data_IF_171082333147
#
_entry.id   IF_171082333147
#
_cell.length_a   1.000
_cell.length_b   1.000
_cell.length_c   1.000
_cell.angle_alpha   90.00
_cell.angle_beta   90.00
_cell.angle_gamma   90.00
#
_symmetry.space_group_name_H-M   'P 1'
#
loop_
_entity.id
_entity.type
_entity.pdbx_description
1 polymer ?
#
# COMPACT_ATOMS: atom_id res chain seq x y z
N UNK A 1 -7.43 8.22 4.00
CA UNK A 1 -8.32 7.84 2.59
C UNK A 1 -8.56 6.62 3.01
N UNK A 2 -7.69 5.48 2.75
CA UNK A 2 -8.08 4.11 3.00
C UNK A 2 -6.80 3.79 4.07
N UNK A 3 -7.91 2.91 5.29
CA UNK A 3 -7.06 2.66 6.48
C UNK A 3 -7.19 1.58 6.98
N UNK A 4 -6.43 0.48 7.75
CA UNK A 4 -6.56 -0.68 8.02
C UNK A 4 -6.34 -0.69 9.22
N UNK A 5 -7.85 -1.71 10.17
CA UNK A 5 -8.03 -2.05 11.28
C UNK A 5 -6.94 -3.11 11.76
N UNK A 6 -5.56 -2.55 12.05
CA UNK A 6 -4.35 -3.21 12.80
C UNK A 6 -4.85 -3.68 14.47
N UNK A 7 -5.64 -4.92 14.22
CA UNK A 7 -6.20 -5.78 14.98
C UNK A 7 -5.21 -6.90 15.37
N UNK A 8 -4.78 -7.48 16.53
CA UNK A 8 -4.21 -8.21 17.35
C UNK A 8 -3.89 -9.43 16.23
N UNK A 9 -4.81 -10.00 15.77
CA UNK A 9 -5.27 -10.82 14.99
C UNK A 9 -4.98 -11.18 13.62
N UNK A 10 -5.00 -9.66 13.07
CA UNK A 10 -4.83 -9.24 11.46
C UNK A 10 -4.12 -10.38 10.60
N UNK A 11 -2.75 -9.94 11.36
CA UNK A 11 -1.39 -10.79 10.38
C UNK A 11 -1.79 -12.27 10.56
N UNK A 12 -2.11 -12.93 11.63
CA UNK A 12 -2.18 -14.51 11.84
C UNK A 12 -3.42 -14.79 11.25
N UNK A 13 -4.86 -13.86 10.98
CA UNK A 13 -5.63 -14.60 9.94
C UNK A 13 -6.00 -14.57 8.77
N UNK A 14 -4.67 -13.44 8.31
CA UNK A 14 -4.74 -13.53 6.74
C UNK A 14 -3.26 -14.60 6.46
N UNK A 15 -2.68 -14.89 7.23
CA UNK A 15 -1.84 -16.23 6.75
C UNK A 15 -2.73 -17.44 7.28
N UNK A 16 -3.25 -17.41 7.73
CA UNK A 16 -4.37 -18.79 8.07
C UNK A 16 -5.50 -18.66 7.14
N UNK A 17 -5.81 -17.90 6.53
CA UNK A 17 -6.53 -17.86 4.81
C UNK A 17 -5.46 -18.12 3.83
N UNK A 18 -4.20 -18.24 3.67
CA UNK A 18 -3.70 -18.85 2.84
C UNK A 18 -2.98 -19.85 3.21
N UNK A 19 -2.45 -20.40 4.29
CA UNK A 19 -2.86 -21.81 4.90
C UNK A 19 -3.47 -22.73 4.56
N UNK A 20 -5.21 -22.17 4.95
CA UNK A 20 -6.38 -22.98 4.63
C UNK A 20 -6.16 -23.36 3.30
N UNK A 21 -6.01 -22.16 2.30
CA UNK A 21 -6.33 -22.00 0.73
C UNK A 21 -5.13 -23.68 0.07
N UNK A 22 -3.73 -23.08 0.92
CA UNK A 22 -2.97 -23.89 0.20
C UNK A 22 -3.19 -25.64 1.01
N UNK A 23 -3.55 -25.73 1.74
CA UNK A 23 -3.48 -27.47 2.68
C UNK A 23 -4.76 -27.99 1.67
N UNK A 24 -6.15 -27.44 1.15
CA UNK A 24 -7.48 -27.69 0.54
C UNK A 24 -6.69 -28.00 -0.51
N UNK A 25 -5.93 -27.49 -1.30
CA UNK A 25 -5.17 -27.91 -2.64
C UNK A 25 -3.49 -28.23 -2.65
N UNK A 26 -3.85 -29.28 -1.80
CA UNK A 26 -2.83 -30.48 -1.77
C UNK A 26 -1.39 -30.17 -1.03
N UNK A 27 -0.93 -28.80 -0.65
CA UNK A 27 -0.17 -28.54 0.16
C UNK A 27 0.11 -29.35 1.93
N UNK A 28 0.17 -30.42 1.73
CA UNK A 28 0.03 -31.60 3.09
C UNK A 28 1.86 -31.02 4.06
N UNK A 29 1.08 -30.35 4.70
CA UNK A 29 2.41 -29.58 5.66
C UNK A 29 1.52 -29.54 6.88
N UNK A 30 2.35 -29.02 7.92
CA UNK A 30 1.63 -28.96 9.12
C UNK A 30 1.34 -27.18 9.18
N UNK A 31 0.70 -26.74 10.23
CA UNK A 31 0.75 -24.89 9.95
C UNK A 31 1.96 -24.65 10.75
N UNK A 32 2.51 -24.92 11.58
CA UNK A 32 3.39 -24.44 12.07
C UNK A 32 4.88 -24.52 11.65
N UNK A 33 4.65 -25.85 10.72
CA UNK A 33 5.83 -25.63 9.86
C UNK A 33 5.60 -24.10 8.60
N UNK A 34 4.58 -24.05 8.13
CA UNK A 34 4.53 -23.50 7.13
C UNK A 34 4.45 -21.70 7.59
N UNK A 35 4.14 -21.68 8.70
CA UNK A 35 3.81 -20.33 9.37
C UNK A 35 5.16 -19.63 9.58
N UNK A 36 6.54 -20.90 10.72
CA UNK A 36 7.87 -20.58 10.62
C UNK A 36 8.59 -20.15 9.01
N UNK A 37 8.13 -20.96 8.34
CA UNK A 37 8.93 -20.88 6.86
C UNK A 37 8.56 -19.68 6.19
N UNK A 38 7.18 -19.56 6.00
CA UNK A 38 6.09 -17.79 5.37
C UNK A 38 7.21 -16.61 6.13
N UNK A 39 7.61 -16.86 7.81
CA UNK A 39 7.69 -16.33 8.60
C UNK A 39 9.20 -15.61 8.28
N UNK A 40 10.16 -16.82 7.81
CA UNK A 40 11.28 -16.61 7.58
C UNK A 40 11.41 -15.73 6.18
N UNK A 41 11.19 -16.81 5.33
CA UNK A 41 10.73 -16.10 3.67
C UNK A 41 10.33 -14.31 3.77
N UNK A 42 9.04 -14.20 4.79
CA UNK A 42 9.12 -12.55 4.89
C UNK A 42 10.07 -11.97 5.59
N UNK A 43 10.83 -11.74 6.25
CA UNK A 43 11.78 -11.60 7.35
C UNK A 43 12.93 -11.39 5.92
N UNK A 44 13.25 -11.98 4.88
CA UNK A 44 14.51 -11.80 4.20
C UNK A 44 13.79 -10.65 3.05
N UNK A 45 12.66 -11.35 2.70
CA UNK A 45 12.18 -9.90 1.77
C UNK A 45 12.20 -8.88 2.11
N UNK A 46 11.81 -8.46 3.34
CA UNK A 46 12.08 -7.30 4.09
C UNK A 46 13.12 -6.45 4.38
N UNK A 47 13.99 -7.81 4.77
CA UNK A 47 15.32 -6.78 4.63
C UNK A 47 15.60 -6.65 3.82
N UNK A 48 15.55 -6.93 2.30
CA UNK A 48 16.02 -6.95 0.60
C UNK A 48 15.38 -5.87 0.38
N UNK A 49 13.85 -5.31 0.50
CA UNK A 49 12.99 -3.80 0.11
C UNK A 49 13.42 -3.18 1.04
N UNK A 50 14.23 -3.36 2.32
CA UNK A 50 14.22 -2.12 3.27
C UNK A 50 15.79 -1.49 2.78
N UNK A 51 16.88 -1.97 1.90
CA UNK A 51 17.90 -1.66 1.48
C UNK A 51 17.55 -1.77 0.10
N UNK A 52 16.87 -2.14 -0.96
CA UNK A 52 16.52 -1.58 -2.20
C UNK A 52 15.68 -0.73 -2.75
N UNK A 53 14.67 -1.00 -1.72
CA UNK A 53 13.26 0.01 -2.06
C UNK A 53 12.56 -0.60 -3.29
N UNK A 54 13.02 -1.97 -3.19
CA UNK A 54 12.24 -2.40 -4.32
C UNK A 54 10.45 -3.73 -4.01
N UNK A 55 9.93 -3.51 -4.44
CA UNK A 55 8.40 -4.05 -3.65
C UNK A 55 8.13 -5.07 -4.86
N UNK A 56 8.42 -6.19 -4.44
CA UNK A 56 8.11 -8.17 -5.02
C UNK A 56 6.64 -8.08 -4.95
N UNK A 57 5.81 -7.88 -6.18
CA UNK A 57 4.57 -8.79 -6.11
C UNK A 57 4.39 -9.85 -4.88
N UNK A 58 3.45 -10.12 -3.95
CA UNK A 58 3.22 -11.06 -2.98
C UNK A 58 3.60 -12.20 -3.22
N UNK A 59 3.18 -12.95 -4.40
CA UNK A 59 3.07 -14.08 -5.27
C UNK A 59 4.00 -14.92 -4.87
N UNK A 60 5.72 -13.85 -4.92
CA UNK A 60 7.05 -13.86 -4.48
C UNK A 60 6.91 -14.77 -3.81
N UNK A 61 6.36 -13.96 -2.55
CA UNK A 61 6.70 -14.74 -1.00
C UNK A 61 5.98 -15.87 -0.93
N UNK A 62 4.95 -16.16 -1.49
CA UNK A 62 4.22 -17.15 -1.22
C UNK A 62 5.12 -18.39 -2.31
N UNK A 63 5.84 -18.23 -3.57
CA UNK A 63 6.14 -18.84 -3.76
C UNK A 63 7.80 -19.55 -3.35
N UNK A 64 8.23 -18.50 -3.09
CA UNK A 64 9.56 -18.81 -2.53
C UNK A 64 9.19 -19.65 -0.85
N UNK A 65 8.21 -19.42 -0.12
CA UNK A 65 7.36 -19.91 0.95
C UNK A 65 7.29 -21.66 0.35
N UNK A 66 6.12 -21.88 -0.18
CA UNK A 66 6.11 -23.18 -0.95
C UNK A 66 7.66 -23.80 -1.77
N UNK A 67 8.20 -23.41 -2.25
CA UNK A 67 9.60 -23.87 -2.56
C UNK A 67 10.72 -24.32 -1.49
N UNK A 68 10.99 -23.62 -0.22
CA UNK A 68 11.08 -24.21 0.60
C UNK A 68 10.55 -25.30 1.28
N UNK A 69 9.49 -25.59 1.61
CA UNK A 69 8.13 -26.62 2.10
C UNK A 69 8.25 -27.99 0.86
N UNK A 70 9.38 -28.09 -0.19
CA UNK A 70 9.55 -29.19 -1.44
C UNK A 70 8.45 -28.76 -2.03
N UNK A 71 7.78 -27.98 -2.47
CA UNK A 71 6.76 -27.56 -3.16
C UNK A 71 7.06 -26.70 -4.43
N UNK A 72 7.33 -26.98 -5.86
CA UNK A 72 8.05 -26.13 -6.98
C UNK A 72 6.61 -25.54 -7.48
N UNK A 73 6.36 -24.41 -7.09
CA UNK A 73 5.16 -23.85 -7.83
C UNK A 73 6.05 -21.85 -8.16
N UNK A 74 5.79 -21.49 -9.03
CA UNK A 74 6.32 -20.21 -9.49
C UNK A 74 5.02 -19.42 -8.97
N UNK A 75 5.37 -18.04 -9.12
CA UNK A 75 4.62 -16.83 -8.91
C UNK A 75 3.44 -17.06 -9.95
N UNK A 76 3.40 -17.29 -11.19
CA UNK A 76 2.02 -17.44 -12.17
C UNK A 76 1.62 -18.81 -11.97
N UNK A 77 1.53 -19.91 -10.95
CA UNK A 77 1.07 -20.79 -11.02
C UNK A 77 -0.19 -20.45 -10.45
N UNK A 78 -1.74 -21.37 -10.60
CA UNK A 78 -3.23 -20.92 -10.46
C UNK A 78 -2.76 -21.25 -8.50
N UNK A 79 -1.97 -22.05 -7.88
CA UNK A 79 -2.13 -22.58 -6.61
C UNK A 79 -1.36 -21.23 -6.26
N UNK A 80 -0.19 -20.79 -6.01
CA UNK A 80 0.45 -19.09 -6.42
C UNK A 80 -1.37 -18.33 -6.35
N UNK A 81 -1.63 -18.37 -7.23
CA UNK A 81 -2.59 -16.85 -7.43
C UNK A 81 -3.85 -17.14 -6.16
N UNK A 82 -3.77 -18.52 -6.30
CA UNK A 82 -5.57 -18.84 -5.46
C UNK A 82 -4.89 -18.64 -3.91
N UNK A 83 -3.71 -18.82 -3.27
CA UNK A 83 -3.25 -18.17 -1.75
C UNK A 83 -3.24 -16.66 -1.99
N UNK A 84 -2.78 -15.92 -2.93
CA UNK A 84 -2.53 -14.91 -2.92
C UNK A 84 -3.84 -14.08 -2.67
N UNK A 85 -5.13 -14.43 -3.46
CA UNK A 85 -6.60 -14.38 -3.37
C UNK A 85 -7.21 -14.61 -2.23
N UNK A 86 -6.73 -16.24 -1.74
CA UNK A 86 -7.24 -16.05 -0.55
C UNK A 86 -6.60 -15.04 0.88
N UNK A 87 -5.60 -14.49 0.65
CA UNK A 87 -5.25 -13.32 1.65
C UNK A 87 -5.59 -12.34 1.29
N UNK A 88 -5.92 -12.06 -0.18
CA UNK A 88 -6.69 -10.56 -0.31
C UNK A 88 -8.13 -11.01 -0.11
N UNK A 89 -8.72 -11.70 0.01
CA UNK A 89 -10.37 -11.73 0.37
C UNK A 89 -10.36 -11.61 1.93
N UNK A 90 -9.25 -12.05 2.69
CA UNK A 90 -9.11 -11.96 4.31
C UNK A 90 -8.93 -10.72 4.54
N UNK A 91 -7.74 -9.93 4.09
CA UNK A 91 -7.48 -8.53 4.53
C UNK A 91 -8.44 -7.54 3.99
N UNK A 92 -9.61 -7.82 3.05
CA UNK A 92 -10.55 -6.89 2.59
C UNK A 92 -11.32 -6.69 4.24
N UNK A 93 -11.57 -7.49 5.10
CA UNK A 93 -12.81 -7.66 6.27
C UNK A 93 -11.61 -6.94 7.00
N UNK A 94 -10.58 -5.80 7.27
CA UNK A 94 -9.42 -5.37 7.85
C UNK A 94 -9.92 -3.81 7.55
N UNK A 95 -9.89 -3.01 6.44
CA UNK A 95 -10.27 -2.16 5.55
C UNK A 95 -10.99 -1.49 5.52
N UNK A 96 -11.07 -0.01 5.77
CA UNK A 96 -12.37 0.67 5.80
C UNK A 96 -11.71 2.02 5.13
N UNK A 97 -12.86 2.69 4.63
CA UNK A 97 -12.60 4.03 4.18
C UNK A 97 -12.86 5.15 5.68
N UNK A 98 -11.88 6.41 4.94
CA UNK A 98 -12.28 7.33 5.75
C UNK A 98 -13.97 8.15 5.45
N UNK A 99 -14.85 8.54 6.29
CA UNK A 99 -16.20 8.69 6.26
C UNK A 99 -16.12 9.84 5.02
N UNK A 100 -14.92 10.97 4.72
CA UNK A 100 -15.03 12.17 4.24
C UNK A 100 -14.50 11.94 2.88
N UNK A 101 -13.76 10.48 2.59
CA UNK A 101 -12.80 10.74 1.49
C UNK A 101 -13.50 10.71 0.37
N UNK A 102 -14.76 10.00 -0.35
CA UNK A 102 -15.68 10.45 -1.27
C UNK A 102 -15.68 11.79 -1.46
N UNK A 103 -15.93 12.48 -0.59
CA UNK A 103 -16.31 13.56 -0.44
C UNK A 103 -15.62 14.55 -0.70
N UNK A 104 -14.23 14.39 -0.15
CA UNK A 104 -12.82 15.62 -0.11
C UNK A 104 -12.69 15.03 -1.80
N UNK A 105 -12.37 14.19 -2.67
CA UNK A 105 -12.24 13.92 -3.89
C UNK A 105 -13.35 14.40 -4.98
N UNK A 106 -14.21 14.14 -4.65
CA UNK A 106 -15.90 14.88 -5.39
C UNK A 106 -15.13 16.13 -5.18
N UNK A 107 -15.20 17.35 -4.14
CA UNK A 107 -14.33 18.64 -3.83
C UNK A 107 -13.46 18.74 -4.94
N UNK A 108 -12.36 18.10 -4.99
CA UNK A 108 -11.17 18.47 -5.50
C UNK A 108 -11.02 18.38 -7.22
N UNK A 109 -12.30 17.23 -7.44
CA UNK A 109 -12.38 17.26 -9.04
C UNK A 109 -13.36 18.52 -9.45
N UNK A 110 -14.28 18.50 -8.83
CA UNK A 110 -14.78 20.38 -8.48
C UNK A 110 -14.40 21.41 -8.96
N UNK A 111 -13.52 21.55 -8.41
CA UNK A 111 -12.16 22.75 -8.34
C UNK A 111 -11.06 22.23 -9.25
N UNK A 112 -11.30 21.71 -10.38
CA UNK A 112 -10.29 21.03 -11.14
C UNK A 112 -8.80 20.49 -11.03
N UNK A 113 -8.88 19.90 -9.55
CA UNK A 113 -7.85 19.18 -8.97
C UNK A 113 -7.86 17.81 -9.83
N UNK A 114 -6.46 17.53 -10.45
CA UNK A 114 -6.37 16.19 -10.72
C UNK A 114 -5.58 15.55 -9.48
N UNK A 115 -6.00 14.09 -9.35
CA UNK A 115 -6.08 13.27 -8.21
C UNK A 115 -5.30 11.97 -8.08
N UNK A 116 -4.45 11.70 -7.49
CA UNK A 116 -4.31 10.47 -7.46
C UNK A 116 -3.49 9.67 -6.32
N UNK A 117 -3.00 8.44 -6.48
CA UNK A 117 -2.75 7.58 -4.79
C UNK A 117 -1.28 6.80 -5.23
N UNK A 118 -0.48 7.16 -4.19
CA UNK A 118 0.50 6.28 -4.16
C UNK A 118 0.50 5.40 -3.43
N UNK A 119 0.66 3.84 -3.37
CA UNK A 119 0.18 2.58 -2.55
C UNK A 119 1.58 2.41 -2.09
N UNK A 120 2.25 1.97 -1.16
CA UNK A 120 3.59 0.52 -0.93
C UNK A 120 2.49 -0.64 -0.44
N UNK A 121 2.33 -1.08 -1.28
CA UNK A 121 1.15 -2.67 -1.51
C UNK A 121 1.99 -3.66 -2.27
N UNK A 122 1.99 -4.84 -1.76
CA UNK A 122 2.30 -6.16 -2.55
C UNK A 122 1.78 -6.75 -3.32
N UNK A 123 0.09 -6.41 -2.76
CA UNK A 123 -0.71 -7.08 -4.31
C UNK A 123 -1.42 -6.02 -4.67
N UNK A 124 -1.06 -5.58 -6.23
CA UNK A 124 -1.98 -4.55 -6.49
C UNK A 124 -3.61 -4.74 -7.06
N UNK A 125 -3.98 -5.97 -7.11
CA UNK A 125 -5.37 -6.12 -7.56
C UNK A 125 -6.55 -5.88 -6.31
N UNK A 126 -5.71 -6.18 -5.12
CA UNK A 126 -6.12 -6.10 -4.17
C UNK A 126 -6.85 -4.23 -3.93
N UNK A 127 -5.98 -3.47 -4.15
CA UNK A 127 -5.70 -2.06 -4.01
C UNK A 127 -6.97 -1.62 -5.12
N UNK A 128 -6.95 -2.01 -6.05
CA UNK A 128 -8.05 -1.44 -6.77
C UNK A 128 -9.41 -2.15 -6.94
N UNK A 129 -9.60 -3.31 -5.90
CA UNK A 129 -10.61 -4.36 -5.74
C UNK A 129 -11.02 -3.07 -4.48
N UNK A 130 -10.01 -2.70 -3.55
CA UNK A 130 -10.22 -1.57 -2.49
C UNK A 130 -11.12 -0.41 -2.51
N UNK A 131 -10.01 0.34 -3.64
CA UNK A 131 -10.83 1.16 -4.20
C UNK A 131 -12.38 1.61 -4.74
N UNK A 132 -12.31 0.46 -5.57
CA UNK A 132 -13.83 0.32 -6.33
C UNK A 132 -14.52 0.21 -5.44
N UNK A 133 -14.83 -0.94 -4.24
CA UNK A 133 -15.01 -1.15 -3.45
C UNK A 133 -16.14 0.46 -2.63
N UNK A 134 -14.99 0.73 -1.99
CA UNK A 134 -15.23 2.42 -1.39
C UNK A 134 -16.20 3.68 -2.56
N UNK A 135 -15.78 3.00 -3.69
CA UNK A 135 -16.32 4.56 -4.62
C UNK A 135 -15.16 5.41 -5.37
N UNK A 136 -14.29 4.81 -4.80
CA UNK A 136 -12.78 6.18 -4.63
C UNK A 136 -11.90 5.82 -6.08
N UNK A 137 -12.41 5.02 -6.97
CA UNK A 137 -11.29 4.53 -7.96
C UNK A 137 -12.14 5.74 -9.40
N UNK A 138 -12.98 5.79 -9.57
CA UNK A 138 -13.42 6.82 -10.41
C UNK A 138 -13.07 8.52 -10.10
N UNK A 139 -12.98 8.91 -8.83
CA UNK A 139 -12.45 9.98 -8.57
C UNK A 139 -10.91 9.98 -8.77
N UNK A 140 -9.79 9.15 -9.22
CA UNK A 140 -8.16 9.33 -9.14
C UNK A 140 -8.20 8.92 -10.75
N UNK A 141 -7.55 10.35 -10.93
CA UNK A 141 -6.91 10.30 -12.46
C UNK A 141 -5.63 9.01 -13.09
N UNK A 142 -4.64 9.15 -11.14
CA UNK A 142 -3.64 8.23 -11.67
C UNK A 142 -3.57 7.30 -10.04
N UNK A 143 -3.26 5.66 -10.11
CA UNK A 143 -2.94 5.09 -9.42
C UNK A 143 -1.96 4.29 -9.43
N UNK A 144 -0.96 4.65 -8.46
CA UNK A 144 0.86 3.93 -8.36
C UNK A 144 0.79 3.26 -7.30
N UNK A 145 0.86 1.77 -7.81
CA UNK A 145 1.25 0.41 -6.55
C UNK A 145 2.75 0.02 -6.64
N UNK A 146 3.32 -0.14 -5.54
CA UNK A 146 4.52 0.05 -5.94
C UNK A 146 5.06 -1.58 -6.41
N UNK A 147 4.16 -2.01 -6.20
CA UNK A 147 4.53 -3.49 -6.69
C UNK A 147 4.11 -3.40 -8.08
N UNK A 148 3.59 -2.67 -8.66
CA UNK A 148 3.73 -2.40 -10.44
C UNK A 148 4.60 -2.40 -10.84
N UNK A 149 5.45 -1.13 -10.16
CA UNK A 149 6.79 -0.49 -10.54
C UNK A 149 7.64 -1.14 -10.02
N UNK A 150 8.09 -2.10 -9.36
CA UNK A 150 9.05 -2.38 -8.62
C UNK A 150 9.51 -1.59 -7.47
N UNK A 151 9.03 -0.07 -7.14
CA UNK A 151 9.59 0.97 -6.35
C UNK A 151 8.74 1.15 -5.38
N UNK A 152 8.45 1.45 -4.22
CA UNK A 152 8.10 1.71 -2.84
C UNK A 152 8.65 3.20 -2.17
N UNK A 153 7.71 3.89 -2.04
CA UNK A 153 8.34 4.97 -0.87
C UNK A 153 9.18 4.52 0.15
N UNK A 154 9.78 5.37 0.26
CA UNK A 154 10.56 6.90 -0.28
C UNK A 154 11.27 6.69 -1.41
N UNK A 155 11.37 6.04 -2.34
CA UNK A 155 12.06 5.94 -3.46
C UNK A 155 11.63 7.33 -4.56
N UNK A 156 12.40 8.14 -4.94
CA UNK A 156 12.15 9.12 -5.62
C UNK A 156 11.41 9.06 -7.08
N UNK A 157 11.69 7.75 -7.61
CA UNK A 157 11.24 6.98 -8.83
C UNK A 157 9.74 6.87 -8.69
N UNK A 158 9.08 6.51 -7.67
CA UNK A 158 7.72 6.12 -7.52
C UNK A 158 6.88 7.43 -7.69
N UNK A 159 7.35 8.51 -6.93
CA UNK A 159 6.78 9.97 -7.24
C UNK A 159 6.73 10.67 -8.49
N UNK A 160 8.26 10.47 -9.02
CA UNK A 160 8.20 10.97 -9.94
C UNK A 160 7.41 10.07 -11.25
N UNK A 161 7.08 8.48 -10.78
CA UNK A 161 6.53 7.81 -11.89
C UNK A 161 4.37 8.75 -11.63
N UNK A 162 4.47 8.84 -10.31
CA UNK A 162 3.06 9.50 -10.47
C UNK A 162 3.01 11.02 -11.07
N UNK A 163 3.88 11.68 -10.94
CA UNK A 163 3.69 13.17 -11.52
C UNK A 163 4.01 12.46 -12.78
N UNK A 164 4.60 12.22 -13.78
CA UNK A 164 4.44 12.15 -15.74
C UNK A 164 3.38 11.52 -15.88
N UNK A 165 2.65 10.68 -15.05
CA UNK A 165 1.23 10.21 -15.44
C UNK A 165 0.16 11.20 -15.61
N UNK A 166 0.47 12.37 -13.85
CA UNK A 166 -0.55 13.33 -14.19
C UNK A 166 -0.31 14.39 -15.13
N UNK A 167 1.17 14.50 -15.58
CA UNK A 167 1.38 15.60 -16.33
C UNK A 167 1.65 16.83 -15.81
N UNK A 168 1.59 16.55 -14.36
CA UNK A 168 2.16 18.01 -13.69
C UNK A 168 4.09 18.02 -13.01
N UNK A 169 3.96 18.77 -12.94
CA UNK A 169 5.46 19.25 -11.94
C UNK A 169 5.92 18.87 -10.72
N UNK A 170 6.34 18.63 -10.08
CA UNK A 170 6.24 18.30 -8.24
C UNK A 170 6.02 19.39 -7.66
N UNK A 171 6.39 20.98 -7.97
CA UNK A 171 6.45 22.06 -7.45
C UNK A 171 4.49 22.67 -7.62
N UNK A 172 3.52 22.19 -8.09
CA UNK A 172 2.54 21.73 -8.12
C UNK A 172 1.58 20.78 -7.72
N UNK A 173 2.32 20.01 -7.56
CA UNK A 173 1.71 18.64 -6.18
C UNK A 173 1.78 19.11 -4.75
N UNK A 174 0.47 18.69 -4.44
CA UNK A 174 0.95 18.40 -2.91
C UNK A 174 0.74 16.68 -2.46
N UNK A 175 1.56 16.34 -1.51
CA UNK A 175 1.39 14.58 -1.01
C UNK A 175 0.84 14.40 0.06
N UNK A 176 -0.36 14.30 0.27
CA UNK A 176 -1.33 13.97 1.85
C UNK A 176 -0.60 12.64 2.06
N UNK A 177 0.10 12.23 3.39
CA UNK A 177 0.33 10.69 4.07
C UNK A 177 0.45 11.07 5.68
N UNK A 178 0.85 10.13 5.97
CA UNK A 178 0.36 9.35 7.43
C UNK A 178 2.11 9.12 7.66
N UNK A 179 3.00 8.90 7.39
CA UNK A 179 4.15 8.66 7.56
C UNK A 179 5.14 9.34 7.07
N UNK A 180 5.96 10.02 8.60
CA UNK A 180 7.08 10.80 8.00
C UNK A 180 8.40 10.24 7.01
N UNK A 181 8.67 8.75 7.27
CA UNK A 181 10.04 8.76 6.87
C UNK A 181 9.49 8.21 5.10
N UNK A 182 8.78 7.78 4.75
CA UNK A 182 8.25 7.03 3.34
C UNK A 182 7.19 8.30 2.67
N UNK A 183 6.20 8.99 3.16
CA UNK A 183 5.45 9.90 2.47
C UNK A 183 5.87 11.23 2.63
N UNK A 184 6.03 11.40 3.52
CA UNK A 184 6.70 13.13 3.96
C UNK A 184 8.24 13.00 3.11
N UNK A 185 8.97 12.59 3.68
CA UNK A 185 10.84 12.87 3.39
C UNK A 185 10.17 12.32 2.05
N UNK A 186 9.59 11.55 1.53
CA UNK A 186 10.05 11.02 -0.12
C UNK A 186 9.59 12.10 -1.04
N UNK A 187 7.80 12.36 -0.68
CA UNK A 187 7.53 13.67 -1.71
C UNK A 187 8.56 14.80 -1.56
N UNK A 188 8.76 15.19 -0.10
CA UNK A 188 9.93 16.67 0.00
C UNK A 188 10.76 16.23 -1.40
N UNK A 189 11.81 15.39 -1.10
CA UNK A 189 12.98 14.75 -1.76
C UNK A 189 12.56 14.87 -3.39
N UNK A 190 11.39 15.08 -3.90
CA UNK A 190 11.42 15.52 -5.21
C UNK A 190 10.29 16.61 -5.55
N UNK A 191 10.69 17.73 -4.21
CA UNK A 191 10.41 18.89 -4.63
C UNK A 191 8.65 19.60 -4.54
N UNK A 192 7.67 18.02 -4.25
CA UNK A 192 6.20 18.59 -3.68
C UNK A 192 5.86 19.23 -2.31
N UNK A 193 4.93 19.87 -2.27
CA UNK A 193 4.55 20.14 -1.01
C UNK A 193 3.96 18.74 -0.35
N UNK A 194 3.86 18.92 0.76
CA UNK A 194 3.45 17.88 1.69
C UNK A 194 2.90 18.87 2.88
N UNK A 195 1.83 17.70 3.21
CA UNK A 195 0.79 17.32 4.07
C UNK A 195 0.88 16.00 5.09
N UNK A 196 1.18 16.46 6.09
CA UNK A 196 1.10 15.00 7.30
C UNK A 196 -0.15 15.29 7.73
N UNK A 197 -1.13 13.96 7.62
CA UNK A 197 -2.34 13.87 8.14
C UNK A 197 -2.01 12.94 9.51
N UNK A 198 -1.99 13.54 10.73
CA UNK A 198 -1.35 12.96 11.89
C UNK A 198 -2.72 12.26 12.33
N UNK A 199 -2.37 11.16 12.19
CA UNK A 199 -2.69 9.69 13.22
C UNK A 199 -2.76 9.38 14.34
N UNK A 200 -1.41 9.73 14.89
CA UNK A 200 -0.94 9.41 16.59
C UNK A 200 0.33 10.55 16.49
N UNK A 201 0.13 11.17 17.52
CA UNK A 201 1.27 12.60 17.75
C UNK A 201 2.87 11.49 17.59
N UNK A 202 3.16 12.58 16.05
CA UNK A 202 4.72 11.89 15.91
C UNK A 202 5.72 13.08 16.34
N UNK A 203 6.88 12.30 17.22
CA UNK A 203 7.98 13.49 17.35
C UNK A 203 8.56 13.99 15.62
N UNK A 204 8.36 15.14 15.14
CA UNK A 204 8.33 15.61 13.98
C UNK A 204 10.11 16.20 13.65
N UNK A 205 11.34 16.09 13.58
CA UNK A 205 12.50 16.31 13.58
C UNK A 205 12.74 17.60 12.59
N UNK A 206 13.51 18.25 12.66
CA UNK A 206 12.89 19.78 12.23
C UNK A 206 13.12 19.57 10.32
N UNK A 207 14.40 18.39 10.01
CA UNK A 207 14.62 17.80 9.03
C UNK A 207 13.27 17.72 7.75
N UNK A 208 12.21 16.86 8.69
CA UNK A 208 11.43 15.63 8.53
C UNK A 208 10.16 16.78 8.33
N UNK A 209 9.82 18.56 9.10
CA UNK A 209 8.59 18.68 9.20
C UNK A 209 7.78 19.11 7.33
N UNK A 210 6.64 18.64 7.89
CA UNK A 210 5.66 18.74 6.63
C UNK A 210 5.70 20.61 6.54
N UNK A 211 4.71 20.69 5.10
CA UNK A 211 4.74 22.26 5.03
C UNK A 211 3.06 22.32 5.72
N UNK A 212 2.17 21.49 5.59
CA UNK A 212 0.71 21.30 6.97
C UNK A 212 1.05 20.46 7.28
N UNK A 213 0.17 20.41 8.58
CA UNK A 213 -0.46 18.91 9.39
C UNK A 213 -1.98 19.09 9.31
N UNK A 214 -2.67 17.89 9.24
CA UNK A 214 -3.96 18.31 9.27
C UNK A 214 -4.55 17.10 9.99
N UNK A 215 -5.66 16.60 10.91
CA UNK A 215 -6.02 15.47 11.40
C UNK A 215 -7.07 14.83 10.88
N UNK A 216 -8.02 15.70 9.80
CA UNK A 216 -8.98 14.94 8.92
C UNK A 216 -8.57 14.91 7.51
N UNK A 217 -9.18 14.28 6.71
CA UNK A 217 -9.13 14.49 5.18
C UNK A 217 -9.45 16.00 4.58
N UNK A 218 -10.62 15.90 5.25
CA UNK A 218 -11.45 17.24 5.29
C UNK A 218 -11.26 18.39 5.45
N UNK A 219 -10.05 17.99 6.16
CA UNK A 219 -9.44 19.56 6.58
C UNK A 219 -8.20 20.09 5.34
N UNK A 220 -7.66 19.46 4.37
CA UNK A 220 -6.86 19.28 3.45
C UNK A 220 -8.01 21.02 2.63
N UNK A 221 -9.13 21.01 2.59
CA UNK A 221 -9.95 21.81 1.49
C UNK A 221 -9.94 23.09 2.10
N UNK A 222 -9.35 23.32 3.23
CA UNK A 222 -9.15 24.72 4.07
C UNK A 222 -7.77 25.61 3.42
N UNK A 223 -6.96 24.50 2.66
CA UNK A 223 -5.42 24.62 2.67
C UNK A 223 -4.64 24.75 1.30
N UNK A 224 -6.00 24.33 0.88
CA UNK A 224 -5.63 24.10 -1.40
C UNK A 224 -6.24 25.46 -1.46
N UNK A 225 -5.85 25.88 -2.86
CA UNK A 225 -6.91 26.89 -3.04
C UNK A 225 -7.96 26.75 -3.56
N UNK A 226 -8.97 27.72 -3.67
CA UNK A 226 -10.18 27.56 -4.57
C UNK A 226 -9.87 27.83 -6.31
#
# INVERSE_FOLDING_TARGET
MLLIRLDKDFSENCLRSVYSFLSANGVNVSYEDFRRTYLTVRKEIYERVNRSLEEPHFSVRVSQTLMRLGYNYDVSSPIVRGATDAYSGEFMRYVYSEEDAVRVLQVLRERGYRTGVISNFSVPELVYKILAAYGLKDFLDVIVISAEINRRKPSPEIFRFALSQLGVDASEAIFVGDTLDTDIKGAKNVGMRTVLIERKKTNIGPEDKPDFTIKRLSDLLNIIPI
#
